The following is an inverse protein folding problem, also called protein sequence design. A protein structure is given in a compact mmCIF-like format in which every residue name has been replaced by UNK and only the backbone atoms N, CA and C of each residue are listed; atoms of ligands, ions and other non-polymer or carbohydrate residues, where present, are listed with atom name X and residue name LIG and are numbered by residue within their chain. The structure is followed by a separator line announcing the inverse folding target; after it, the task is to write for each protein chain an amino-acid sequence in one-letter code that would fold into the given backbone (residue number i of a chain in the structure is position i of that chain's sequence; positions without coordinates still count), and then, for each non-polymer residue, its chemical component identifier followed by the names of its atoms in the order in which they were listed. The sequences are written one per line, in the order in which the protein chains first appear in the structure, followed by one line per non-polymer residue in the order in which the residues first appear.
data_IF_928535440767
#
_entry.id   IF_928535440767
#
_cell.length_a   1.000
_cell.length_b   1.000
_cell.length_c   1.000
_cell.angle_alpha   90.00
_cell.angle_beta   90.00
_cell.angle_gamma   90.00
#
_symmetry.space_group_name_H-M   'P 1'
#
loop_
_entity.id
_entity.type
_entity.pdbx_description
1 polymer ?
#
# COMPACT_ATOMS: atom_id res chain seq x y z
N UNK A 1 -20.48 -31.79 -27.51
CA UNK A 1 -21.24 -32.53 -25.97
C UNK A 1 -20.22 -33.40 -25.04
N UNK A 2 -18.63 -33.46 -25.26
CA UNK A 2 -17.50 -33.79 -24.36
C UNK A 2 -16.63 -32.79 -23.88
N UNK A 3 -17.22 -31.38 -24.39
CA UNK A 3 -15.78 -30.72 -23.57
C UNK A 3 -15.92 -29.61 -22.48
N UNK A 4 -17.28 -29.96 -22.44
CA UNK A 4 -18.17 -28.95 -21.01
C UNK A 4 -17.83 -29.29 -20.11
N UNK A 5 -17.56 -31.19 -19.68
CA UNK A 5 -17.58 -31.58 -18.77
C UNK A 5 -16.12 -31.57 -17.75
N UNK A 6 -14.95 -31.04 -18.36
CA UNK A 6 -13.69 -30.84 -18.05
C UNK A 6 -13.64 -29.32 -17.61
N UNK A 7 -14.69 -28.93 -17.43
CA UNK A 7 -14.41 -27.08 -16.65
C UNK A 7 -14.54 -26.87 -15.05
N UNK A 8 -13.43 -26.44 -14.40
CA UNK A 8 -13.39 -26.01 -12.91
C UNK A 8 -14.74 -26.31 -12.26
N UNK A 9 -15.42 -25.38 -12.92
CA UNK A 9 -16.88 -25.50 -11.79
C UNK A 9 -17.61 -26.57 -11.97
N UNK A 10 -17.38 -27.15 -12.91
CA UNK A 10 -18.37 -28.52 -13.45
C UNK A 10 -18.22 -29.82 -12.41
N UNK A 11 -16.85 -29.54 -12.10
CA UNK A 11 -16.25 -30.91 -11.65
C UNK A 11 -16.34 -31.09 -9.77
N UNK A 12 -16.10 -32.21 -9.29
CA UNK A 12 -16.24 -32.34 -7.95
C UNK A 12 -15.08 -31.76 -6.97
N UNK A 13 -15.07 -31.42 -5.71
CA UNK A 13 -13.93 -31.37 -5.37
C UNK A 13 -12.69 -31.87 -5.66
N UNK A 14 -13.02 -33.08 -5.16
CA UNK A 14 -12.02 -34.00 -5.20
C UNK A 14 -11.32 -34.17 -6.71
N UNK A 15 -11.94 -34.09 -7.43
CA UNK A 15 -11.83 -34.06 -8.67
C UNK A 15 -10.79 -32.48 -9.45
N UNK A 16 -11.03 -31.76 -8.80
CA UNK A 16 -10.44 -30.39 -9.06
C UNK A 16 -8.85 -30.34 -8.12
N UNK A 17 -9.25 -30.64 -7.09
CA UNK A 17 -8.32 -31.30 -6.32
C UNK A 17 -6.78 -32.33 -7.49
N UNK A 18 -7.85 -33.41 -7.86
CA UNK A 18 -6.68 -34.17 -8.62
C UNK A 18 -5.61 -33.30 -9.40
N UNK A 19 -6.62 -32.17 -10.62
CA UNK A 19 -6.47 -31.35 -11.71
C UNK A 19 -5.21 -30.37 -11.36
N UNK A 20 -5.56 -29.88 -9.59
CA UNK A 20 -4.70 -28.95 -8.89
C UNK A 20 -2.84 -29.85 -8.74
N UNK A 21 -3.12 -30.82 -8.56
CA UNK A 21 -1.49 -32.00 -8.02
C UNK A 21 -1.17 -32.91 -9.43
N UNK A 22 -1.74 -32.40 -10.70
CA UNK A 22 -1.65 -32.69 -11.65
C UNK A 22 -1.66 -31.64 -12.90
N UNK A 23 -1.35 -30.84 -12.03
CA UNK A 23 -0.50 -29.36 -12.95
C UNK A 23 -1.73 -28.73 -14.35
N UNK A 24 -3.32 -29.48 -14.31
CA UNK A 24 -4.32 -29.31 -14.80
C UNK A 24 -5.25 -27.66 -14.93
N UNK A 25 -4.30 -27.18 -13.93
CA UNK A 25 -5.21 -25.89 -14.33
C UNK A 25 -4.63 -24.69 -14.47
N UNK A 26 -5.20 -24.17 -15.50
CA UNK A 26 -4.56 -22.77 -16.58
C UNK A 26 -5.24 -21.33 -15.96
N UNK A 27 -3.85 -20.90 -15.72
CA UNK A 27 -4.43 -19.47 -14.90
C UNK A 27 -4.22 -18.58 -16.06
N UNK A 28 -4.75 -17.35 -15.81
CA UNK A 28 -4.53 -15.84 -16.51
C UNK A 28 -4.67 -14.87 -15.14
N UNK A 29 -3.33 -13.90 -15.02
CA UNK A 29 -3.56 -12.73 -14.05
C UNK A 29 -3.57 -11.74 -14.75
N UNK A 30 -4.28 -10.72 -14.88
CA UNK A 30 -5.06 -8.98 -15.32
C UNK A 30 -4.31 -8.40 -14.38
N UNK A 31 -3.69 -7.71 -15.19
CA UNK A 31 -2.48 -6.59 -14.08
C UNK A 31 -1.81 -7.31 -13.73
N UNK A 32 -0.57 -7.10 -14.17
CA UNK A 32 1.36 -7.72 -13.50
C UNK A 32 1.92 -6.96 -13.38
N UNK A 33 1.45 -6.09 -12.85
CA UNK A 33 1.89 -4.74 -12.01
C UNK A 33 3.04 -5.22 -10.73
N UNK A 34 2.73 -4.50 -9.63
CA UNK A 34 3.71 -4.57 -8.28
C UNK A 34 2.98 -5.77 -7.72
N UNK A 35 1.73 -5.83 -7.81
CA UNK A 35 1.58 -6.92 -6.77
C UNK A 35 0.78 -8.55 -7.82
N UNK A 36 0.43 -8.06 -8.87
CA UNK A 36 0.06 -9.20 -9.59
C UNK A 36 1.03 -9.70 -10.69
N UNK A 37 2.34 -9.08 -10.36
CA UNK A 37 3.60 -10.21 -11.53
C UNK A 37 3.79 -10.88 -9.89
N UNK A 38 3.96 -10.77 -9.00
CA UNK A 38 4.71 -11.56 -7.97
C UNK A 38 3.29 -12.89 -7.83
N UNK A 39 2.19 -12.35 -7.93
CA UNK A 39 1.12 -13.46 -7.57
C UNK A 39 1.03 -14.46 -9.08
N UNK A 40 1.10 -14.02 -10.43
CA UNK A 40 0.93 -14.86 -11.45
C UNK A 40 2.58 -15.54 -11.03
N UNK A 41 3.63 -14.80 -10.82
CA UNK A 41 4.84 -16.45 -10.75
C UNK A 41 4.62 -16.97 -9.61
N UNK A 42 3.69 -16.98 -8.55
CA UNK A 42 4.00 -17.61 -7.49
C UNK A 42 3.06 -19.10 -7.73
N UNK A 43 2.26 -18.61 -8.52
CA UNK A 43 0.75 -19.82 -9.29
C UNK A 43 2.27 -20.28 -10.49
N UNK A 44 2.79 -19.76 -11.21
CA UNK A 44 4.10 -20.68 -11.85
C UNK A 44 4.63 -21.65 -11.25
N UNK A 45 5.17 -21.08 -10.42
CA UNK A 45 6.23 -21.93 -9.19
C UNK A 45 5.33 -22.89 -8.44
N UNK A 46 4.38 -22.82 -8.56
CA UNK A 46 3.62 -24.17 -7.75
C UNK A 46 3.31 -25.15 -9.34
N UNK A 47 3.78 -25.11 -10.18
CA UNK A 47 3.95 -26.17 -11.52
C UNK A 47 2.47 -25.84 -12.34
N UNK A 48 1.41 -24.72 -12.08
CA UNK A 48 0.70 -24.51 -13.01
C UNK A 48 0.74 -23.17 -14.12
N UNK A 49 0.07 -23.72 -15.25
CA UNK A 49 0.66 -22.94 -16.60
C UNK A 49 -0.21 -21.81 -16.12
N UNK A 50 0.67 -20.47 -16.24
CA UNK A 50 0.00 -19.55 -15.77
C UNK A 50 0.62 -18.06 -16.96
N UNK A 51 -0.41 -17.39 -17.44
CA UNK A 51 -0.86 -16.46 -18.68
C UNK A 51 -0.52 -14.98 -17.77
N UNK A 52 0.20 -13.70 -17.88
CA UNK A 52 -0.02 -12.54 -17.20
C UNK A 52 -0.20 -11.68 -18.58
N UNK A 53 -1.49 -10.96 -18.18
CA UNK A 53 -1.88 -9.91 -19.08
C UNK A 53 -1.61 -8.83 -18.67
N UNK A 54 -1.70 -7.54 -19.42
CA UNK A 54 -0.98 -6.10 -19.15
C UNK A 54 -1.20 -5.35 -20.30
N UNK A 55 -1.52 -4.55 -19.93
CA UNK A 55 -1.78 -3.21 -21.29
C UNK A 55 -0.26 -2.92 -21.66
N UNK A 56 0.45 -2.59 -20.75
CA UNK A 56 1.58 -2.15 -20.77
C UNK A 56 2.63 -3.04 -21.86
N UNK A 57 2.76 -2.61 -23.21
CA UNK A 57 3.39 -3.57 -24.10
C UNK A 57 5.15 -3.54 -23.23
N UNK A 58 5.45 -2.06 -22.90
CA UNK A 58 6.83 -2.14 -22.55
C UNK A 58 7.05 -3.47 -21.39
N UNK A 59 6.32 -3.46 -20.35
CA UNK A 59 6.46 -4.19 -19.27
C UNK A 59 6.77 -5.33 -20.43
N UNK A 60 5.63 -5.70 -21.03
CA UNK A 60 5.29 -7.26 -21.48
C UNK A 60 6.60 -7.37 -22.39
N UNK A 61 7.49 -6.23 -22.93
CA UNK A 61 8.88 -7.05 -23.66
C UNK A 61 9.56 -6.87 -23.08
N UNK A 62 10.04 -6.51 -21.99
CA UNK A 62 11.20 -6.61 -20.93
C UNK A 62 10.88 -7.83 -20.00
N UNK A 63 9.65 -8.50 -19.60
CA UNK A 63 9.26 -9.70 -19.19
C UNK A 63 9.75 -10.82 -20.03
N UNK A 64 8.67 -10.95 -21.95
CA UNK A 64 9.47 -12.23 -22.33
C UNK A 64 10.69 -11.97 -23.08
N UNK A 65 11.37 -10.79 -22.59
CA UNK A 65 13.03 -10.92 -23.11
C UNK A 65 14.09 -11.08 -21.98
N UNK A 66 13.06 -11.75 -20.88
CA UNK A 66 13.38 -12.50 -19.72
C UNK A 66 14.50 -11.51 -18.76
N UNK A 67 13.91 -10.08 -18.72
CA UNK A 67 14.41 -9.09 -18.03
C UNK A 67 13.41 -8.90 -16.76
N UNK A 68 13.74 -9.23 -15.36
CA UNK A 68 12.45 -9.07 -14.15
C UNK A 68 12.17 -7.60 -14.16
N UNK A 69 11.31 -6.70 -13.56
CA UNK A 69 11.02 -5.80 -13.69
C UNK A 69 10.99 -5.02 -12.13
N UNK A 70 10.78 -5.86 -11.46
CA UNK A 70 10.73 -5.53 -9.85
C UNK A 70 12.09 -5.81 -8.92
N UNK A 71 13.03 -5.16 -9.47
CA UNK A 71 14.60 -5.38 -8.80
C UNK A 71 14.29 -5.18 -7.45
N UNK A 72 13.26 -4.40 -6.65
CA UNK A 72 13.34 -4.35 -4.97
C UNK A 72 12.34 -5.20 -4.73
N UNK A 73 12.05 -6.20 -5.05
CA UNK A 73 11.58 -7.53 -4.47
C UNK A 73 12.30 -8.77 -4.70
N UNK A 74 12.82 -9.09 -3.22
CA UNK A 74 13.99 -10.28 -2.96
C UNK A 74 13.34 -11.43 -3.11
N UNK A 75 13.89 -12.97 -4.09
CA UNK A 75 13.13 -13.50 -4.35
C UNK A 75 12.79 -13.91 -5.44
N UNK A 76 11.93 -12.79 -5.74
CA UNK A 76 11.19 -13.33 -7.56
C UNK A 76 11.82 -12.91 -8.81
N UNK A 77 13.07 -12.40 -8.59
CA UNK A 77 13.75 -12.71 -9.52
C UNK A 77 14.36 -14.09 -10.08
N UNK A 78 15.25 -14.74 -9.15
CA UNK A 78 15.07 -16.40 -9.17
C UNK A 78 13.60 -17.26 -9.57
N UNK A 79 12.87 -16.74 -9.11
CA UNK A 79 11.66 -17.58 -9.05
C UNK A 79 11.25 -16.89 -11.10
N UNK A 80 11.26 -16.20 -10.94
CA UNK A 80 11.27 -15.59 -12.22
C UNK A 80 11.95 -16.39 -13.36
N UNK A 81 12.90 -16.41 -12.99
CA UNK A 81 14.16 -17.17 -13.99
C UNK A 81 14.02 -18.62 -14.06
N UNK A 82 13.60 -19.17 -13.16
CA UNK A 82 13.07 -20.67 -12.81
C UNK A 82 11.41 -21.01 -13.85
N UNK A 83 10.51 -20.08 -13.55
CA UNK A 83 9.13 -20.40 -14.31
C UNK A 83 9.53 -20.22 -15.76
N UNK A 84 10.43 -18.96 -16.17
CA UNK A 84 10.34 -19.08 -17.77
C UNK A 84 11.38 -19.94 -18.17
N UNK A 85 12.16 -20.53 -17.81
CA UNK A 85 13.08 -21.24 -18.28
C UNK A 85 12.39 -22.71 -18.18
N UNK A 86 11.10 -23.03 -17.52
CA UNK A 86 10.57 -24.13 -17.43
C UNK A 86 9.23 -24.24 -18.88
N UNK A 87 9.27 -22.73 -18.96
CA UNK A 87 7.72 -22.17 -19.95
C UNK A 87 6.62 -22.19 -18.83
N UNK A 88 6.50 -22.30 -17.64
CA UNK A 88 5.60 -22.16 -16.78
C UNK A 88 4.73 -20.70 -17.15
N UNK A 89 5.66 -20.11 -17.46
CA UNK A 89 5.00 -18.13 -17.24
C UNK A 89 5.49 -17.87 -18.99
N UNK A 90 4.21 -16.84 -18.70
CA UNK A 90 4.08 -16.10 -20.53
C UNK A 90 3.69 -14.83 -20.08
N UNK A 91 3.96 -13.80 -20.14
CA UNK A 91 3.59 -12.35 -20.37
C UNK A 91 2.60 -11.78 -22.01
N UNK A 92 1.31 -11.71 -22.03
CA UNK A 92 0.51 -10.86 -23.26
C UNK A 92 -0.23 -9.55 -22.99
N UNK A 93 -0.13 -8.97 -24.04
CA UNK A 93 -1.06 -8.01 -24.20
C UNK A 93 -2.07 -8.41 -24.82
N UNK A 94 -2.41 -9.91 -25.75
CA UNK A 94 -3.58 -10.46 -26.12
C UNK A 94 -4.90 -11.21 -25.23
N UNK A 95 -5.13 -10.28 -24.74
CA UNK A 95 -6.22 -10.99 -23.30
C UNK A 95 -7.33 -11.82 -24.16
N UNK A 96 -7.48 -11.70 -25.65
CA UNK A 96 -8.58 -12.03 -26.64
C UNK A 96 -7.90 -13.89 -26.52
N UNK A 97 -7.08 -13.88 -26.48
CA UNK A 97 -6.35 -15.07 -26.53
C UNK A 97 -6.24 -15.78 -24.94
N UNK A 98 -5.57 -15.37 -24.09
CA UNK A 98 -5.29 -15.68 -22.73
C UNK A 98 -6.59 -15.84 -21.99
N UNK A 99 -7.98 -15.17 -22.11
CA UNK A 99 -8.88 -15.59 -21.33
C UNK A 99 -9.81 -16.84 -21.08
N UNK A 100 -10.11 -16.84 -23.14
CA UNK A 100 -10.50 -17.94 -23.01
C UNK A 100 -10.26 -19.57 -22.91
N UNK A 101 -8.59 -19.29 -22.94
CA UNK A 101 -7.88 -20.52 -22.61
C UNK A 101 -7.60 -21.07 -21.38
N UNK A 102 -7.77 -20.50 -20.23
CA UNK A 102 -7.81 -20.57 -18.70
C UNK A 102 -8.59 -21.14 -18.39
N UNK A 103 -8.43 -21.31 -17.05
CA UNK A 103 -9.80 -22.28 -16.33
C UNK A 103 -10.14 -21.18 -15.03
N UNK A 104 -9.29 -20.01 -14.93
CA UNK A 104 -9.25 -19.94 -13.52
C UNK A 104 -8.29 -17.93 -13.55
N UNK A 105 -9.09 -17.17 -13.77
CA UNK A 105 -9.08 -15.18 -14.50
C UNK A 105 -8.71 -14.77 -12.81
N UNK A 106 -7.59 -14.47 -12.54
CA UNK A 106 -7.40 -13.75 -11.41
C UNK A 106 -7.14 -11.86 -12.17
N UNK A 107 -7.65 -10.91 -10.97
CA UNK A 107 -8.02 -9.80 -11.34
C UNK A 107 -7.32 -9.11 -10.39
N UNK A 108 -6.30 -8.01 -10.65
CA UNK A 108 -5.18 -7.68 -9.68
C UNK A 108 -4.74 -6.39 -10.87
N UNK A 109 -5.99 -5.49 -10.75
CA UNK A 109 -5.81 -4.17 -11.32
C UNK A 109 -5.66 -3.07 -10.36
N UNK A 110 -5.50 -2.17 -10.93
CA UNK A 110 -5.13 -0.91 -10.15
C UNK A 110 -6.90 -0.14 -9.61
N UNK A 111 -6.55 0.24 -8.41
CA UNK A 111 -7.89 0.60 -7.86
C UNK A 111 -7.48 2.25 -7.49
N UNK A 112 -7.19 3.49 -8.36
CA UNK A 112 -6.45 4.69 -7.95
C UNK A 112 -7.93 5.54 -7.01
N UNK A 113 -7.62 6.13 -6.61
CA UNK A 113 -8.21 7.86 -6.28
C UNK A 113 -8.06 8.76 -6.75
N UNK A 114 -9.72 9.17 -7.20
CA UNK A 114 -9.51 10.24 -7.62
C UNK A 114 -9.24 12.11 -6.88
N UNK A 115 -9.23 12.85 -7.64
CA UNK A 115 -9.46 14.24 -7.20
C UNK A 115 -9.80 15.11 -5.92
N UNK A 116 -11.10 14.08 -5.74
CA UNK A 116 -12.26 14.21 -4.97
C UNK A 116 -12.28 13.32 -4.06
N UNK A 117 -10.96 12.07 -3.81
CA UNK A 117 -11.27 11.16 -2.62
C UNK A 117 -12.28 10.18 -3.49
N UNK A 118 -12.92 9.58 -4.40
CA UNK A 118 -13.67 8.78 -4.96
C UNK A 118 -12.61 7.39 -5.52
N UNK A 119 -13.24 6.32 -5.41
CA UNK A 119 -12.39 5.32 -5.64
C UNK A 119 -12.47 4.93 -7.34
N UNK A 120 -11.36 4.95 -8.20
CA UNK A 120 -11.48 4.34 -9.66
C UNK A 120 -11.92 2.92 -9.74
N UNK A 121 -12.79 2.49 -9.94
CA UNK A 121 -12.60 1.20 -10.62
C UNK A 121 -13.01 0.90 -12.46
N UNK A 122 -12.63 1.90 -13.41
CA UNK A 122 -12.49 2.21 -14.44
C UNK A 122 -11.93 0.66 -15.50
N UNK A 123 -10.55 0.17 -14.57
CA UNK A 123 -9.61 -0.68 -14.81
C UNK A 123 -10.55 -2.45 -14.99
N UNK A 124 -11.09 -2.30 -13.66
CA UNK A 124 -12.36 -3.30 -13.10
C UNK A 124 -13.32 -3.22 -14.35
N UNK A 125 -13.96 -2.36 -14.38
CA UNK A 125 -15.23 -2.29 -15.35
C UNK A 125 -14.75 -2.69 -16.85
N UNK A 126 -13.91 -1.93 -17.35
CA UNK A 126 -13.13 -2.15 -18.75
C UNK A 126 -13.00 -3.73 -18.78
N UNK A 127 -12.09 -4.86 -18.42
CA UNK A 127 -12.05 -5.92 -18.40
C UNK A 127 -13.49 -6.71 -17.23
N UNK A 128 -13.87 -6.49 -16.72
CA UNK A 128 -15.16 -7.00 -16.91
C UNK A 128 -16.32 -7.06 -18.12
N UNK A 129 -16.42 -6.22 -19.11
CA UNK A 129 -16.76 -5.64 -20.19
C UNK A 129 -16.33 -7.15 -21.19
N UNK A 130 -14.93 -6.87 -21.11
CA UNK A 130 -14.05 -7.74 -22.19
C UNK A 130 -14.55 -9.13 -21.47
N UNK A 131 -14.65 -9.89 -20.21
CA UNK A 131 -14.79 -10.74 -19.82
C UNK A 131 -16.19 -11.32 -20.01
N UNK A 132 -17.74 -10.41 -19.93
CA UNK A 132 -18.39 -10.78 -20.55
C UNK A 132 -18.39 -11.38 -21.93
N UNK A 133 -17.60 -11.08 -23.16
CA UNK A 133 -17.03 -11.50 -24.57
C UNK A 133 -16.40 -13.05 -24.12
N UNK A 134 -15.08 -12.75 -23.60
CA UNK A 134 -14.14 -13.52 -23.81
C UNK A 134 -14.23 -14.73 -22.61
N UNK A 135 -14.70 -15.24 -21.54
CA UNK A 135 -14.76 -16.25 -20.79
C UNK A 135 -15.38 -17.03 -20.91
N UNK A 136 -15.16 -18.46 -21.26
CA UNK A 136 -15.45 -19.46 -21.24
C UNK A 136 -16.44 -20.39 -20.64
N UNK A 137 -17.16 -21.07 -20.60
CA UNK A 137 -18.06 -21.69 -19.84
C UNK A 137 -17.64 -22.14 -18.69
N UNK A 138 -17.78 -22.46 -17.69
CA UNK A 138 -17.31 -22.80 -16.43
C UNK A 138 -16.16 -22.56 -15.61
N UNK A 139 -15.86 -21.39 -15.71
CA UNK A 139 -14.61 -20.23 -15.61
C UNK A 139 -14.34 -19.56 -13.98
N UNK A 140 -13.50 -19.66 -13.38
CA UNK A 140 -13.27 -19.06 -11.69
C UNK A 140 -12.68 -17.47 -12.09
N UNK A 141 -13.30 -16.53 -11.76
CA UNK A 141 -12.31 -14.99 -11.37
C UNK A 141 -12.29 -15.10 -10.17
N UNK A 142 -11.24 -14.57 -9.69
CA UNK A 142 -10.67 -14.54 -8.46
C UNK A 142 -10.42 -12.66 -8.53
N UNK A 143 -10.64 -11.65 -7.78
CA UNK A 143 -10.78 -10.68 -7.23
C UNK A 143 -9.61 -10.49 -6.38
N UNK A 144 -7.94 -9.99 -6.60
CA UNK A 144 -7.82 -9.79 -5.27
C UNK A 144 -7.12 -7.65 -5.33
N UNK A 145 -7.43 -7.42 -6.02
CA UNK A 145 -7.68 -5.85 -6.45
C UNK A 145 -8.26 -5.44 -5.01
N UNK A 146 -7.64 -4.07 -4.26
CA UNK A 146 -8.64 -3.71 -3.39
C UNK A 146 -9.98 -2.74 -3.60
N UNK A 147 -10.89 -3.09 -3.51
CA UNK A 147 -11.99 -2.67 -3.37
C UNK A 147 -13.49 -2.21 -2.45
N UNK A 148 -14.30 -1.79 -2.19
CA UNK A 148 -14.90 -1.35 -1.69
C UNK A 148 -15.79 -2.95 -1.49
N UNK A 149 -16.93 -2.61 -0.10
CA UNK A 149 -17.74 -3.99 0.18
C UNK A 149 -19.00 -3.58 -0.42
N UNK A 150 -19.28 -4.91 -1.51
CA UNK A 150 -20.29 -4.87 -2.44
C UNK A 150 -20.09 -4.65 -3.81
N UNK A 151 -18.93 -4.27 -4.09
CA UNK A 151 -18.57 -3.58 -5.78
C UNK A 151 -18.80 -5.07 -6.46
N UNK A 152 -18.24 -5.96 -6.07
CA UNK A 152 -18.32 -7.44 -6.89
C UNK A 152 -20.13 -7.43 -7.29
N UNK A 153 -20.85 -7.68 -5.96
CA UNK A 153 -22.20 -8.31 -6.48
C UNK A 153 -23.30 -7.29 -6.70
N UNK A 154 -22.86 -6.06 -6.55
CA UNK A 154 -23.88 -4.81 -7.06
C UNK A 154 -23.37 -4.13 -8.24
N UNK A 155 -22.13 -4.37 -8.83
CA UNK A 155 -21.45 -4.07 -10.00
C UNK A 155 -20.99 -4.68 -10.97
N UNK A 156 -19.32 -5.50 -10.41
CA UNK A 156 -18.83 -6.40 -11.28
C UNK A 156 -19.42 -7.68 -12.16
N UNK A 157 -20.15 -8.75 -11.16
CA UNK A 157 -21.14 -8.86 -11.66
C UNK A 157 -22.08 -8.86 -12.97
N UNK A 158 -23.34 -7.91 -12.66
CA UNK A 158 -23.70 -7.51 -13.90
C UNK A 158 -22.81 -7.11 -14.86
N UNK A 159 -22.16 -6.31 -15.08
CA UNK A 159 -20.80 -5.92 -15.87
C UNK A 159 -20.76 -7.24 -16.69
N UNK A 160 -20.12 -8.30 -15.96
CA UNK A 160 -19.51 -9.76 -16.47
C UNK A 160 -20.68 -10.24 -17.20
N UNK A 161 -22.07 -10.69 -16.58
CA UNK A 161 -22.86 -11.41 -16.96
C UNK A 161 -23.57 -10.11 -18.15
N UNK A 162 -23.64 -9.11 -18.30
CA UNK A 162 -23.54 -8.41 -19.49
C UNK A 162 -25.48 -8.36 -19.77
N UNK A 163 -25.53 -8.00 -20.71
CA UNK A 163 -27.27 -8.07 -21.32
C UNK A 163 -27.58 -9.33 -21.96
N UNK A 164 -26.56 -10.03 -22.94
CA UNK A 164 -26.41 -10.80 -23.86
C UNK A 164 -27.47 -12.18 -23.21
N UNK A 165 -27.33 -12.28 -21.75
CA UNK A 165 -27.43 -13.58 -21.02
C UNK A 165 -26.48 -15.23 -21.32
N UNK A 166 -25.17 -14.49 -21.84
CA UNK A 166 -24.79 -15.60 -21.98
C UNK A 166 -23.96 -16.01 -20.83
N UNK A 167 -23.95 -15.27 -20.04
CA UNK A 167 -23.47 -15.66 -18.75
C UNK A 167 -23.93 -15.58 -17.16
N UNK A 168 -24.06 -16.26 -16.68
CA UNK A 168 -24.81 -16.64 -15.34
C UNK A 168 -23.87 -16.72 -14.21
N UNK A 169 -23.63 -16.09 -13.38
CA UNK A 169 -22.69 -16.19 -11.97
C UNK A 169 -23.56 -17.11 -11.04
N UNK A 170 -22.48 -18.51 -10.98
CA UNK A 170 -23.00 -19.59 -10.25
C UNK A 170 -23.66 -20.46 -11.01
N UNK A 171 -23.73 -20.58 -12.42
CA UNK A 171 -24.34 -21.14 -13.32
C UNK A 171 -23.39 -21.79 -14.39
N UNK A 172 -22.78 -20.96 -15.24
CA UNK A 172 -21.22 -21.14 -16.07
C UNK A 172 -20.61 -20.51 -15.61
N UNK A 173 -20.17 -19.32 -14.69
CA UNK A 173 -18.95 -18.83 -14.22
C UNK A 173 -19.32 -18.60 -13.10
N UNK A 174 -17.76 -18.69 -11.96
CA UNK A 174 -18.46 -17.96 -10.84
C UNK A 174 -17.31 -17.22 -10.63
N UNK A 175 -17.57 -16.18 -9.32
CA UNK A 175 -16.23 -15.41 -8.83
C UNK A 175 -16.69 -15.47 -7.33
N UNK A 176 -15.08 -15.35 -6.76
CA UNK A 176 -14.82 -14.80 -5.57
C UNK A 176 -13.58 -13.80 -5.27
N UNK A 177 -12.92 -13.61 -4.25
CA UNK A 177 -11.95 -12.18 -3.88
C UNK A 177 -11.42 -13.02 -2.62
N UNK A 178 -9.91 -12.45 -3.21
CA UNK A 178 -9.05 -13.23 -2.10
C UNK A 178 -7.93 -11.61 -1.96
N UNK A 179 -8.18 -10.62 -1.13
CA UNK A 179 -8.23 -9.21 -1.29
C UNK A 179 -6.45 -9.50 -0.92
N UNK A 180 -5.64 -9.17 -1.45
CA UNK A 180 -4.28 -8.99 -1.05
C UNK A 180 -3.62 -8.26 0.01
N UNK A 181 -2.47 -8.21 0.92
CA UNK A 181 -2.32 -8.07 2.26
C UNK A 181 -0.68 -7.66 2.66
N UNK A 182 -0.12 -8.35 1.26
CA UNK A 182 1.52 -8.02 1.10
C UNK A 182 1.74 -6.57 0.71
N UNK A 183 2.82 -6.09 1.40
CA UNK A 183 3.82 -5.24 1.56
C UNK A 183 4.73 -5.17 0.28
N UNK A 184 5.03 -4.04 -0.68
CA UNK A 184 6.38 -3.79 -1.48
C UNK A 184 6.96 -3.83 -0.55
N UNK A 185 8.20 -4.40 -1.28
CA UNK A 185 9.32 -4.93 -0.55
C UNK A 185 9.74 -6.44 -0.47
N UNK A 186 8.88 -6.66 0.58
CA UNK A 186 8.68 -8.18 0.92
C UNK A 186 7.38 -8.81 0.84
N UNK A 187 7.25 -8.66 -0.50
CA UNK A 187 6.16 -9.60 -1.08
C UNK A 187 6.69 -10.93 -0.84
N UNK A 188 7.60 -11.65 -0.66
CA UNK A 188 7.76 -13.13 -0.98
C UNK A 188 7.71 -13.68 0.30
N UNK A 189 8.11 -13.05 1.66
CA UNK A 189 7.77 -12.95 3.26
C UNK A 189 6.55 -12.81 3.21
N UNK A 190 5.94 -11.97 2.97
CA UNK A 190 4.48 -11.74 3.19
C UNK A 190 3.51 -13.20 2.73
N UNK A 191 4.16 -13.29 1.08
CA UNK A 191 2.92 -14.46 1.39
C UNK A 191 3.33 -15.54 1.43
N UNK A 192 4.46 -16.04 2.13
CA UNK A 192 5.13 -16.90 3.12
C UNK A 192 3.91 -16.91 4.06
N UNK A 193 3.91 -16.02 5.19
CA UNK A 193 3.49 -15.40 6.32
C UNK A 193 1.94 -15.30 6.38
N UNK A 194 1.51 -14.74 5.96
CA UNK A 194 0.48 -13.39 5.96
C UNK A 194 -0.65 -14.30 5.53
N UNK A 195 -1.62 -14.89 6.57
CA UNK A 195 -3.06 -15.35 6.20
C UNK A 195 -3.91 -15.10 4.99
N UNK A 196 -4.78 -15.44 4.08
CA UNK A 196 -5.07 -14.62 2.62
C UNK A 196 -7.16 -15.02 3.66
N UNK A 197 -7.63 -14.02 3.24
CA UNK A 197 -8.96 -14.15 3.17
C UNK A 197 -9.68 -14.54 1.89
N UNK A 198 -10.44 -15.77 2.40
CA UNK A 198 -11.52 -16.14 0.96
C UNK A 198 -12.56 -15.68 1.03
N UNK A 199 -13.53 -14.80 0.12
CA UNK A 199 -14.91 -14.93 -0.27
C UNK A 199 -15.27 -15.09 -1.04
N UNK A 200 -16.60 -15.64 -1.41
CA UNK A 200 -16.98 -15.94 -2.80
C UNK A 200 -18.75 -15.65 -3.23
N UNK A 201 -19.07 -16.18 -3.93
CA UNK A 201 -20.33 -15.90 -3.85
C UNK A 201 -21.31 -17.09 -4.07
N UNK A 202 -20.44 -18.66 -3.75
CA UNK A 202 -21.34 -19.35 -2.89
C UNK A 202 -20.17 -20.59 -2.38
N UNK A 203 -20.56 -21.19 -1.33
CA UNK A 203 -19.62 -22.23 -1.04
C UNK A 203 -18.64 -23.11 -1.97
N UNK A 204 -19.42 -23.61 -2.93
CA UNK A 204 -18.43 -24.29 -3.61
C UNK A 204 -17.33 -23.68 -4.49
N UNK A 205 -17.45 -22.61 -4.63
CA UNK A 205 -16.69 -21.73 -5.47
C UNK A 205 -15.51 -20.90 -4.53
N UNK A 206 -15.75 -21.27 -3.30
CA UNK A 206 -15.10 -20.19 -2.14
C UNK A 206 -13.96 -21.81 -1.96
N UNK A 207 -14.19 -22.80 -1.97
CA UNK A 207 -13.63 -24.26 -1.57
C UNK A 207 -12.70 -24.29 -2.63
N UNK A 208 -13.34 -24.07 -3.83
CA UNK A 208 -12.35 -23.92 -5.11
C UNK A 208 -10.80 -23.20 -4.83
N UNK A 209 -11.36 -21.91 -4.71
CA UNK A 209 -10.60 -20.51 -3.92
C UNK A 209 -9.79 -21.56 -3.30
N UNK A 210 -10.26 -21.93 -2.05
CA UNK A 210 -8.94 -22.08 -1.22
C UNK A 210 -8.13 -23.17 -1.03
N UNK A 211 -8.85 -24.52 -2.25
CA UNK A 211 -8.02 -25.43 -2.49
C UNK A 211 -6.59 -25.29 -3.86
N UNK A 212 -7.22 -24.65 -4.41
CA UNK A 212 -6.08 -23.18 -5.11
C UNK A 212 -4.94 -22.81 -4.58
N UNK A 213 -5.37 -21.66 -3.97
CA UNK A 213 -4.53 -21.01 -2.56
C UNK A 213 -3.88 -22.17 -2.06
N UNK A 214 -4.15 -22.85 -1.65
CA UNK A 214 -3.30 -23.89 -0.54
C UNK A 214 -1.91 -24.56 -1.52
N UNK A 215 -2.73 -24.81 -2.24
CA UNK A 215 -1.40 -25.46 -3.61
C UNK A 215 -0.58 -24.37 -3.90
N UNK A 216 -0.80 -23.01 -3.83
CA UNK A 216 0.18 -21.76 -3.84
C UNK A 216 1.20 -21.29 -3.24
N UNK A 217 0.25 -21.17 -1.93
CA UNK A 217 0.56 -19.95 -0.97
C UNK A 217 0.51 -21.23 0.42
N UNK A 218 1.63 -21.17 1.23
CA UNK A 218 1.93 -21.95 2.52
C UNK A 218 1.68 -21.57 3.81
N UNK A 219 0.46 -20.95 3.48
CA UNK A 219 -0.16 -19.83 4.71
C UNK A 219 -1.72 -20.30 5.05
N UNK A 220 -2.27 -20.07 5.83
CA UNK A 220 -3.81 -20.01 6.32
C UNK A 220 -4.53 -19.10 5.24
N UNK A 221 -5.73 -20.21 5.23
CA UNK A 221 -7.03 -19.57 3.96
C UNK A 221 -7.70 -19.90 5.08
N UNK A 222 -8.32 -18.32 5.41
CA UNK A 222 -9.36 -18.11 6.34
C UNK A 222 -10.66 -17.61 5.43
N UNK A 223 -11.95 -18.68 5.47
CA UNK A 223 -13.20 -18.38 4.91
C UNK A 223 -14.13 -17.43 5.08
N UNK A 224 -14.34 -16.21 4.42
CA UNK A 224 -15.07 -15.03 4.40
C UNK A 224 -17.06 -16.03 4.20
N UNK A 225 -17.57 -15.48 4.96
CA UNK A 225 -19.37 -15.72 4.41
C UNK A 225 -19.45 -15.31 3.21
N UNK A 226 -19.15 -13.88 2.36
CA UNK A 226 -18.95 -14.19 1.17
C UNK A 226 -18.16 -12.32 0.64
N UNK A 227 -17.87 -12.04 -0.48
CA UNK A 227 -16.97 -11.39 -0.87
C UNK A 227 -17.02 -9.64 -0.43
N UNK A 228 -17.87 -9.08 -0.06
CA UNK A 228 -18.52 -8.38 0.85
C UNK A 228 -17.51 -7.91 1.96
N UNK A 229 -17.84 -9.50 2.89
CA UNK A 229 -17.03 -9.68 4.42
C UNK A 229 -15.59 -9.60 4.16
N UNK A 230 -15.11 -10.36 3.09
CA UNK A 230 -13.42 -10.45 2.91
C UNK A 230 -13.14 -8.78 2.88
N UNK A 231 -13.73 -8.28 1.46
CA UNK A 231 -13.41 -6.60 1.43
C UNK A 231 -13.46 -5.82 2.56
N UNK A 232 -14.69 -5.68 2.91
CA UNK A 232 -15.03 -5.20 4.86
C UNK A 232 -13.74 -5.67 5.51
N UNK A 233 -13.02 -6.80 5.82
CA UNK A 233 -12.07 -6.96 6.60
C UNK A 233 -10.31 -6.17 6.65
N UNK A 234 -10.50 -6.64 5.30
CA UNK A 234 -9.15 -5.93 4.35
C UNK A 234 -9.17 -4.33 4.50
N UNK A 235 -10.21 -3.35 4.17
CA UNK A 235 -10.39 -2.29 4.15
C UNK A 235 -10.61 -1.47 6.13
N UNK A 236 -11.23 -2.47 6.99
CA UNK A 236 -11.13 -2.20 7.86
C UNK A 236 -9.98 -1.99 9.11
N UNK A 237 -9.21 -3.33 8.69
CA UNK A 237 -7.45 -3.14 9.50
C UNK A 237 -7.11 -1.88 9.09
N UNK A 238 -7.15 -1.28 8.02
CA UNK A 238 -6.11 -0.46 7.45
C UNK A 238 -6.83 0.88 7.82
N UNK A 239 -8.20 1.37 7.90
CA UNK A 239 -8.51 2.24 8.41
C UNK A 239 -8.72 2.36 10.11
N UNK A 240 -8.67 1.26 10.83
CA UNK A 240 -8.51 0.96 12.29
C UNK A 240 -7.42 1.70 12.70
N UNK A 241 -5.78 1.33 12.01
CA UNK A 241 -4.37 1.60 12.25
C UNK A 241 -4.56 3.47 11.63
N UNK A 242 -5.34 3.66 10.71
CA UNK A 242 -5.36 5.30 10.49
C UNK A 242 -6.08 6.25 11.78
N UNK A 243 -6.98 5.57 12.10
CA UNK A 243 -7.95 5.94 13.20
C UNK A 243 -6.88 6.24 14.69
N UNK A 244 -6.29 4.99 14.58
CA UNK A 244 -5.36 4.68 16.09
C UNK A 244 -3.98 5.85 15.86
N UNK A 245 -3.53 5.69 15.09
CA UNK A 245 -2.46 7.04 14.26
C UNK A 245 -3.31 8.50 14.61
N UNK A 246 -4.43 8.77 14.26
CA UNK A 246 -4.91 10.27 14.07
C UNK A 246 -5.33 10.66 15.66
N UNK A 247 -6.01 9.54 16.78
CA UNK A 247 -5.86 9.93 17.72
C UNK A 247 -5.11 9.28 18.62
N UNK A 248 -3.39 9.12 18.51
CA UNK A 248 -2.27 9.38 18.98
C UNK A 248 -1.69 10.59 18.39
N UNK A 249 -2.24 11.03 17.42
CA UNK A 249 -1.57 12.37 16.34
C UNK A 249 -2.31 13.97 17.28
N UNK A 250 -3.89 13.32 17.74
CA UNK A 250 -4.55 14.39 18.42
C UNK A 250 -3.85 14.72 19.96
N UNK A 251 -3.74 13.21 20.28
CA UNK A 251 -3.22 13.62 21.99
C UNK A 251 -1.89 14.09 21.93
N UNK A 252 -1.15 13.69 21.16
CA UNK A 252 0.17 14.79 20.76
C UNK A 252 0.13 16.50 21.22
N UNK A 253 -0.90 17.06 20.17
CA UNK A 253 -1.71 18.51 19.96
C UNK A 253 -1.41 18.45 21.69
N UNK A 254 -2.40 17.98 22.34
CA UNK A 254 -2.65 18.46 23.63
C UNK A 254 -2.05 18.42 24.80
N UNK A 255 -0.54 17.42 24.60
CA UNK A 255 0.26 17.02 25.22
C UNK A 255 1.42 18.07 25.22
N UNK A 256 1.28 18.55 24.24
CA UNK A 256 2.38 19.50 23.53
C UNK A 256 1.57 21.10 24.68
N UNK A 257 0.78 21.28 24.68
CA UNK A 257 0.02 22.20 25.45
C UNK A 257 0.19 22.12 26.89
N UNK A 258 0.19 20.90 27.14
CA UNK A 258 0.07 20.45 29.30
C UNK A 258 1.40 20.62 29.36
N UNK A 259 2.45 20.85 28.21
CA UNK A 259 3.91 20.04 28.90
C UNK A 259 4.35 18.73 28.71
N UNK A 260 3.38 17.93 28.35
CA UNK A 260 3.59 16.40 28.77
C UNK A 260 4.22 15.65 27.55
N UNK A 261 5.41 14.94 27.09
CA UNK A 261 6.18 14.10 26.19
C UNK A 261 5.48 12.47 26.19
N UNK A 262 4.79 12.65 25.21
CA UNK A 262 3.57 11.78 24.79
C UNK A 262 4.33 10.32 23.85
N UNK A 263 5.79 10.39 23.88
CA UNK A 263 6.52 9.60 23.76
C UNK A 263 6.58 8.73 25.32
N UNK A 264 6.92 9.34 26.71
CA UNK A 264 6.46 8.84 27.42
C UNK A 264 5.42 8.18 28.02
N UNK A 265 4.39 9.06 27.58
CA UNK A 265 3.01 8.47 27.98
C UNK A 265 2.57 7.25 27.41
N UNK A 266 3.39 6.86 25.95
CA UNK A 266 3.30 5.54 24.78
C UNK A 266 3.80 4.58 25.83
N UNK A 267 5.10 5.08 26.31
CA UNK A 267 6.07 4.19 26.52
C UNK A 267 5.74 3.30 28.10
N UNK A 268 4.76 4.29 29.16
CA UNK A 268 3.69 3.48 29.91
C UNK A 268 2.99 2.70 29.42
N UNK A 269 1.93 3.24 29.01
CA UNK A 269 0.92 2.89 28.12
C UNK A 269 0.80 1.72 27.41
N UNK A 270 2.02 1.18 26.80
CA UNK A 270 2.38 0.43 26.23
C UNK A 270 2.73 -1.16 27.22
N UNK A 271 2.48 -0.55 28.23
CA UNK A 271 2.83 -2.28 29.69
C UNK A 271 1.34 -2.28 30.17
N UNK A 272 0.22 -1.87 29.27
CA UNK A 272 -1.00 -2.52 29.80
C UNK A 272 -1.15 -3.88 28.91
N UNK A 273 -1.24 -4.32 28.79
CA UNK A 273 -1.97 -5.88 28.24
C UNK A 273 -2.73 -5.77 27.13
N UNK A 274 -3.57 -4.54 26.99
CA UNK A 274 -4.33 -4.34 25.60
C UNK A 274 -4.36 -2.63 24.84
N UNK A 275 -3.33 -2.35 25.64
CA UNK A 275 -2.95 -1.43 24.54
C UNK A 275 -2.52 -1.92 23.32
N UNK A 276 -2.92 -1.03 22.38
CA UNK A 276 -2.10 -1.27 21.05
C UNK A 276 -1.22 0.14 20.58
N UNK A 277 0.18 -0.45 20.58
CA UNK A 277 0.51 1.36 20.55
C UNK A 277 0.78 1.62 19.17
N UNK A 278 0.50 3.09 18.93
CA UNK A 278 0.47 3.81 17.46
C UNK A 278 1.29 4.88 17.81
N UNK A 279 2.16 5.49 17.03
CA UNK A 279 3.22 6.86 17.13
C UNK A 279 2.40 8.03 16.45
N UNK A 280 2.70 8.98 16.80
CA UNK A 280 2.13 10.71 16.47
C UNK A 280 3.59 10.76 15.02
N UNK A 281 2.87 11.35 14.31
CA UNK A 281 3.99 12.34 13.51
C UNK A 281 3.89 13.19 12.27
N UNK A 282 4.41 13.28 11.56
CA UNK A 282 4.11 14.56 10.34
C UNK A 282 2.87 14.42 9.41
N UNK A 283 2.16 13.22 9.71
CA UNK A 283 0.80 12.95 9.09
C UNK A 283 0.99 11.30 8.74
N UNK A 284 0.40 11.19 7.71
CA UNK A 284 -0.17 9.40 7.43
C UNK A 284 -0.17 9.52 5.77
N UNK A 285 0.62 9.12 5.17
CA UNK A 285 0.78 8.74 3.95
C UNK A 285 1.03 7.57 3.01
N UNK A 286 1.19 7.18 1.84
CA UNK A 286 1.52 6.12 1.71
C UNK A 286 -0.39 5.54 0.82
N UNK A 287 -0.06 4.17 -0.26
CA UNK A 287 -1.87 4.34 -1.13
C UNK A 287 -2.75 3.79 -0.31
N UNK A 288 -2.33 2.93 1.04
CA UNK A 288 -3.19 2.34 1.97
C UNK A 288 -3.95 2.92 2.92
N UNK A 289 -3.38 4.04 3.98
CA UNK A 289 -4.24 4.09 4.98
C UNK A 289 -5.35 5.25 4.40
N UNK A 290 -4.98 6.29 3.78
CA UNK A 290 -5.32 7.64 3.23
C UNK A 290 -6.58 6.96 2.55
N UNK A 291 -6.36 6.12 1.07
CA UNK A 291 -7.52 5.84 0.69
C UNK A 291 -8.40 5.00 0.54
N UNK A 292 -7.90 3.44 1.82
CA UNK A 292 -8.75 3.04 2.18
C UNK A 292 -9.82 3.62 3.07
N UNK A 293 -9.35 4.06 4.04
CA UNK A 293 -10.14 5.42 4.86
C UNK A 293 -11.25 6.19 4.04
N UNK A 294 -10.77 6.87 2.91
CA UNK A 294 -11.78 7.78 2.06
C UNK A 294 -12.87 5.93 1.05
N UNK A 295 -12.36 5.34 0.79
CA UNK A 295 -12.83 3.93 0.24
C UNK A 295 -14.13 3.52 0.90
N UNK A 296 -13.91 3.63 2.78
CA UNK A 296 -14.68 3.35 3.60
C UNK A 296 -15.77 4.23 3.82
N UNK A 297 -15.63 5.43 3.50
CA UNK A 297 -16.25 7.02 3.92
C UNK A 297 -17.50 6.68 2.05
N UNK A 298 -16.84 6.56 1.14
CA UNK A 298 -17.44 5.95 -0.21
C UNK A 298 -18.48 5.00 0.36
N UNK A 299 -18.66 4.19 0.59
CA UNK A 299 -19.42 3.02 1.33
C UNK A 299 -20.36 3.23 2.01
N UNK A 300 -19.92 4.40 2.96
CA UNK A 300 -20.92 4.80 3.92
C UNK A 300 -21.76 5.16 3.04
N UNK A 301 -21.27 6.60 2.32
CA UNK A 301 -22.45 7.07 1.32
C UNK A 301 -23.15 6.74 0.54
N UNK A 302 -22.82 5.55 -0.18
CA UNK A 302 -23.21 4.87 -0.68
C UNK A 302 -24.77 3.87 -0.46
N UNK A 303 -24.03 3.58 1.03
CA UNK A 303 -25.04 2.37 1.42
C UNK A 303 -26.77 3.78 2.76
N UNK A 304 -26.46 4.93 2.09
CA UNK A 304 -27.39 6.16 2.65
C UNK A 304 -26.95 6.60 4.13
N UNK A 305 -25.62 6.13 4.68
CA UNK A 305 -25.06 6.59 5.99
C UNK A 305 -24.71 7.93 5.71
N UNK A 306 -25.28 9.00 6.54
CA UNK A 306 -24.96 10.49 6.41
C UNK A 306 -23.37 10.68 6.35
N UNK A 307 -22.63 9.63 7.12
CA UNK A 307 -21.25 10.14 7.21
C UNK A 307 -20.41 8.71 8.36
N UNK A 308 -19.55 8.38 8.48
CA UNK A 308 -18.56 7.64 9.67
C UNK A 308 -17.45 9.05 10.13
N UNK A 309 -17.99 9.42 11.15
CA UNK A 309 -17.74 10.52 11.49
C UNK A 309 -16.42 10.33 12.52
N UNK A 310 -16.61 9.31 12.99
CA UNK A 310 -14.84 8.82 13.91
C UNK A 310 -13.60 8.28 12.17
N UNK A 311 -13.92 7.97 11.03
CA UNK A 311 -12.98 8.00 10.33
C UNK A 311 -13.30 9.08 9.85
N UNK A 312 -13.79 9.91 9.09
CA UNK A 312 -13.40 11.45 9.01
C UNK A 312 -12.64 11.94 9.64
N UNK A 313 -13.18 12.22 10.89
CA UNK A 313 -12.52 12.82 11.98
C UNK A 313 -10.81 12.80 12.14
N UNK A 314 -10.66 11.11 11.85
CA UNK A 314 -8.83 10.97 11.97
C UNK A 314 -8.04 11.21 10.68
N UNK A 315 -9.11 11.00 8.93
CA UNK A 315 -8.63 12.08 8.19
C UNK A 315 -8.00 12.86 8.06
N UNK A 316 -9.45 14.13 8.77
CA UNK A 316 -8.95 15.39 8.89
C UNK A 316 -7.69 15.39 10.29
N UNK A 317 -7.55 14.87 11.18
CA UNK A 317 -6.38 14.68 11.87
C UNK A 317 -5.10 14.62 10.98
N UNK A 318 -5.15 13.86 10.89
CA UNK A 318 -3.83 13.18 9.97
C UNK A 318 -3.72 13.79 8.51
N UNK A 319 -4.51 14.95 8.14
CA UNK A 319 -4.13 15.53 7.14
C UNK A 319 -3.73 17.43 7.40
N UNK A 320 -4.02 17.57 8.97
CA UNK A 320 -3.45 18.59 9.40
C UNK A 320 -2.11 18.32 10.06
N UNK A 321 -1.58 17.06 10.41
CA UNK A 321 -0.26 16.86 11.12
C UNK A 321 1.02 17.81 10.59
N UNK A 322 0.64 17.66 8.66
CA UNK A 322 2.04 18.38 8.20
C UNK A 322 1.92 20.02 8.74
N UNK A 323 1.47 20.44 8.55
CA UNK A 323 1.20 21.94 9.04
C UNK A 323 1.16 22.44 10.57
N UNK A 324 0.99 21.40 11.33
CA UNK A 324 1.48 21.60 12.76
C UNK A 324 2.68 21.26 12.71
N UNK A 325 3.69 20.44 11.91
CA UNK A 325 5.19 20.69 11.88
C UNK A 325 5.19 21.51 11.21
N UNK A 326 4.79 22.79 10.00
CA UNK A 326 5.15 23.97 9.58
C UNK A 326 4.98 25.06 10.99
N UNK A 327 4.06 25.10 11.74
CA UNK A 327 4.08 25.60 12.99
C UNK A 327 4.94 25.30 14.08
N UNK A 328 5.28 24.22 14.49
CA UNK A 328 6.36 23.96 15.28
C UNK A 328 8.08 24.42 14.29
N UNK A 329 8.35 24.42 12.85
CA UNK A 329 9.57 25.15 12.39
C UNK A 329 9.37 27.14 12.69
N UNK A 330 7.93 27.21 12.31
CA UNK A 330 8.20 28.86 12.36
C UNK A 330 8.06 29.04 14.12
N UNK A 331 7.81 28.48 15.04
CA UNK A 331 7.92 28.64 16.42
C UNK A 331 9.42 28.91 16.88
N UNK A 332 10.22 27.64 16.09
CA UNK A 332 11.69 27.61 16.24
C UNK A 332 12.76 28.61 16.44
N UNK A 333 12.00 29.03 14.76
CA UNK A 333 12.40 30.08 14.24
C UNK A 333 12.53 31.30 14.94
N UNK A 334 11.23 31.53 15.45
CA UNK A 334 10.82 32.82 15.94
C UNK A 334 11.65 32.90 17.59
N UNK A 335 11.53 31.85 18.19
CA UNK A 335 12.69 30.90 19.58
C UNK A 335 13.88 31.33 19.26
N UNK A 336 14.28 31.46 18.11
CA UNK A 336 16.04 31.91 18.35
C UNK A 336 16.05 33.19 17.40
N UNK A 337 15.02 33.72 17.70
CA UNK A 337 15.30 35.44 16.87
C UNK A 337 15.84 35.53 15.29
N UNK A 338 15.43 33.80 14.22
CA UNK A 338 16.21 34.29 13.22
C UNK A 338 14.76 34.12 12.62
N UNK A 339 14.98 34.85 11.05
CA UNK A 339 13.45 34.95 10.20
C UNK A 339 13.82 33.87 8.99
N UNK A 340 12.86 33.08 9.01
CA UNK A 340 12.48 32.02 8.28
C UNK A 340 12.59 32.04 7.17
N UNK A 341 12.24 33.33 6.48
CA UNK A 341 12.46 33.60 5.22
C UNK A 341 13.63 33.43 4.50
N UNK A 342 14.24 33.33 3.40
CA UNK A 342 15.22 33.06 2.51
C UNK A 342 16.54 32.05 4.10
N UNK A 343 16.08 31.44 4.71
CA UNK A 343 17.02 30.39 5.42
C UNK A 343 16.85 29.05 5.06
N UNK A 344 18.15 28.26 5.23
CA UNK A 344 18.29 27.19 4.43
C UNK A 344 17.69 25.97 5.80
N UNK A 345 16.35 25.40 5.20
CA UNK A 345 15.77 23.83 6.04
C UNK A 345 16.67 22.77 5.36
N UNK A 346 16.89 22.00 6.34
CA UNK A 346 17.30 20.52 5.50
C UNK A 346 15.89 19.73 5.75
N UNK A 347 15.43 18.73 5.00
CA UNK A 347 14.65 17.53 5.31
C UNK A 347 15.03 16.80 5.48
N UNK A 348 15.28 15.77 6.23
CA UNK A 348 15.49 14.02 6.74
C UNK A 348 14.32 13.23 6.38
N UNK A 349 14.50 12.54 5.22
CA UNK A 349 13.67 11.92 4.66
C UNK A 349 12.11 12.70 4.12
N UNK A 350 11.79 11.94 2.57
CA UNK A 350 10.96 12.30 2.10
C UNK A 350 9.54 10.83 1.50
N UNK A 351 10.25 9.85 2.06
CA UNK A 351 9.42 8.96 1.89
C UNK A 351 8.16 8.75 2.75
N UNK A 352 7.39 8.57 2.20
CA UNK A 352 6.00 7.86 3.46
C UNK A 352 6.08 7.34 4.52
N UNK A 353 6.71 6.02 4.36
CA UNK A 353 7.15 5.51 5.46
C UNK A 353 9.06 5.25 5.63
N UNK A 354 9.45 5.09 6.79
CA UNK A 354 10.79 4.54 6.78
C UNK A 354 11.65 3.57 5.75
N UNK A 355 12.62 3.51 5.16
CA UNK A 355 13.18 2.56 4.49
C UNK A 355 12.71 1.85 3.31
N UNK A 356 12.18 2.79 2.22
CA UNK A 356 11.86 2.47 1.26
C UNK A 356 11.95 3.28 0.31
N UNK A 357 12.26 4.08 -0.85
CA UNK A 357 12.12 4.20 -2.03
C UNK A 357 10.59 4.90 -2.60
N UNK A 358 9.70 5.51 -1.71
CA UNK A 358 8.23 5.45 -2.21
C UNK A 358 7.48 6.97 -1.56
N UNK A 359 7.58 7.78 -2.87
CA UNK A 359 6.32 9.44 -1.72
C UNK A 359 5.04 9.34 -2.49
N UNK A 360 4.19 8.47 -2.60
CA UNK A 360 3.27 8.41 -2.30
C UNK A 360 2.55 8.84 -1.15
N UNK A 361 1.08 9.97 -1.62
CA UNK A 361 1.33 10.67 -0.20
C UNK A 361 1.76 11.27 0.29
N UNK A 362 2.97 11.04 0.45
CA UNK A 362 4.04 11.45 1.86
C UNK A 362 3.28 12.69 2.47
N UNK A 363 3.61 13.16 3.70
CA UNK A 363 3.49 14.19 4.46
C UNK A 363 4.46 15.38 4.15
N UNK A 364 5.91 14.58 3.75
CA UNK A 364 6.83 15.98 3.10
C UNK A 364 6.56 16.80 1.92
N UNK A 365 5.81 16.14 1.34
CA UNK A 365 5.32 16.81 0.13
C UNK A 365 4.81 18.55 0.68
N UNK A 366 3.77 18.11 1.44
CA UNK A 366 3.10 19.06 1.86
C UNK A 366 4.01 20.05 3.08
N UNK A 367 4.63 19.68 4.10
CA UNK A 367 5.46 20.83 4.50
C UNK A 367 6.77 21.09 3.74
N UNK A 368 6.92 21.06 2.29
CA UNK A 368 7.88 21.21 2.14
C UNK A 368 7.08 22.49 1.13
N UNK A 369 6.28 22.28 0.37
CA UNK A 369 5.26 23.08 -0.28
C UNK A 369 4.65 24.71 0.67
N UNK A 370 4.11 23.80 2.16
CA UNK A 370 4.68 25.14 2.80
C UNK A 370 5.72 26.18 3.34
N UNK A 371 7.19 25.60 3.46
CA UNK A 371 7.84 26.28 3.65
C UNK A 371 8.35 26.79 2.33
N UNK A 372 8.11 26.45 1.09
CA UNK A 372 8.50 27.29 0.14
C UNK A 372 7.55 28.25 -0.27
N UNK A 373 6.56 28.16 0.08
CA UNK A 373 5.51 29.62 0.15
C UNK A 373 5.86 30.66 1.25
N UNK A 374 6.52 30.23 2.38
CA UNK A 374 7.20 30.89 3.07
C UNK A 374 8.27 31.63 2.98
N UNK A 375 9.10 31.30 1.79
CA UNK A 375 10.44 31.87 1.50
C UNK A 375 11.54 31.07 2.10
N UNK A 376 11.65 29.83 2.62
CA UNK A 376 12.19 29.15 2.75
C UNK A 376 13.10 28.33 1.81
N UNK A 377 14.64 28.34 2.04
CA UNK A 377 15.32 27.99 0.78
C UNK A 377 15.60 26.00 1.28
N UNK A 378 15.07 25.13 0.87
CA UNK A 378 14.82 23.96 1.03
C UNK A 378 16.01 22.98 0.20
N UNK A 379 16.75 21.95 1.11
CA UNK A 379 17.34 21.18 0.57
C UNK A 379 16.96 19.76 1.33
N UNK A 380 17.02 18.74 0.52
CA UNK A 380 16.54 17.45 0.92
C UNK A 380 17.61 16.21 0.86
N UNK A 381 17.86 15.63 2.00
CA UNK A 381 18.70 14.45 2.18
C UNK A 381 17.51 13.35 2.46
N UNK A 382 18.01 12.45 1.51
CA UNK A 382 17.03 11.05 1.82
C UNK A 382 18.10 9.77 1.45
N UNK A 383 18.51 8.91 2.21
CA UNK A 383 19.78 7.85 1.55
C UNK A 383 18.70 7.32 0.35
N UNK A 384 17.49 6.67 0.31
CA UNK A 384 16.81 6.34 -0.60
C UNK A 384 16.81 6.96 -1.90
N UNK A 385 16.54 8.28 -2.26
CA UNK A 385 16.59 9.35 -3.17
C UNK A 385 18.15 9.91 -3.60
N UNK A 386 18.95 9.38 -3.24
CA UNK A 386 20.41 9.83 -3.71
C UNK A 386 20.81 9.81 -4.89
N UNK A 387 20.68 11.13 -5.86
CA UNK A 387 21.08 11.39 -7.32
C UNK A 387 20.10 11.61 -8.00
N UNK A 388 18.57 11.86 -7.19
CA UNK A 388 17.73 12.28 -7.63
C UNK A 388 16.90 13.34 -7.56
N UNK A 389 16.20 13.97 -8.37
CA UNK A 389 14.71 15.47 -8.26
C UNK A 389 13.70 14.51 -7.18
N UNK A 390 13.69 15.03 -6.29
CA UNK A 390 12.51 15.21 -5.72
C UNK A 390 11.86 16.66 -5.19
N UNK A 391 10.47 16.67 -5.75
CA UNK A 391 9.65 17.69 -5.55
C UNK A 391 10.56 19.04 -6.05
N UNK A 392 10.88 18.94 -7.54
CA UNK A 392 12.17 19.69 -8.03
C UNK A 392 13.32 20.70 -7.35
N UNK A 393 14.13 19.86 -6.21
CA UNK A 393 14.32 20.03 -5.52
C UNK A 393 16.09 18.55 -5.75
N UNK A 394 16.89 18.67 -5.94
CA UNK A 394 17.96 17.72 -6.27
C UNK A 394 18.25 17.47 -4.88
N UNK A 395 18.14 16.27 -4.75
CA UNK A 395 18.53 15.43 -3.02
C UNK A 395 20.07 15.45 -3.31
N UNK A 396 20.62 16.01 -1.61
CA UNK A 396 21.80 15.91 -1.37
C UNK A 396 22.63 14.82 -1.29
N UNK A 397 23.81 14.34 -1.43
CA UNK A 397 24.77 12.79 -1.30
C UNK A 397 25.20 12.67 -0.08
N UNK A 398 25.65 13.97 0.46
CA UNK A 398 26.74 14.15 2.10
C UNK A 398 26.11 14.89 2.72
N UNK A 399 25.42 14.06 3.73
CA UNK A 399 24.33 14.93 5.05
C UNK A 399 25.84 15.71 5.90
N UNK A 400 27.28 15.28 5.73
CA UNK A 400 28.19 15.64 6.88
C UNK A 400 28.23 17.42 6.09
N UNK A 401 28.54 17.10 4.85
CA UNK A 401 29.03 18.53 3.92
C UNK A 401 28.27 19.60 4.17
N UNK A 402 26.73 18.98 4.06
CA UNK A 402 25.71 20.29 3.60
C UNK A 402 25.20 21.18 4.70
N UNK A 403 25.42 20.30 6.22
CA UNK A 403 24.95 21.13 7.60
C UNK A 403 25.96 22.33 7.75
N UNK A 404 27.03 22.73 7.38
CA UNK A 404 27.65 24.27 7.34
C UNK A 404 26.46 25.56 7.03
N UNK A 405 25.24 25.11 5.80
CA UNK A 405 24.52 26.21 5.45
C UNK A 405 23.27 26.34 6.22
N UNK A 406 23.23 24.89 7.17
CA UNK A 406 21.67 24.92 7.59
C UNK A 406 21.46 25.53 8.59
N UNK A 407 20.25 26.28 8.48
CA UNK A 407 19.41 27.16 9.65
C UNK A 407 18.63 25.97 10.51
N UNK A 408 17.97 25.10 9.91
CA UNK A 408 17.19 24.11 10.47
C UNK A 408 16.84 22.72 10.06
N UNK A 409 17.16 21.65 10.45
CA UNK A 409 16.59 20.42 10.27
C UNK A 409 15.77 19.91 10.60
N UNK A 410 14.72 19.27 9.75
CA UNK A 410 13.44 18.76 10.07
C UNK A 410 13.54 17.68 9.88
N UNK A 411 12.79 16.25 10.63
CA UNK A 411 13.40 15.03 10.64
C UNK A 411 11.71 14.78 10.23
N UNK A 412 11.45 14.31 9.11
CA UNK A 412 9.82 13.92 8.60
C UNK A 412 9.98 12.42 8.14
N UNK A 413 10.67 11.50 8.20
CA UNK A 413 10.97 10.28 7.86
C UNK A 413 12.11 9.54 8.57
N UNK A 414 12.11 8.86 9.71
CA UNK A 414 12.71 8.16 10.30
C UNK A 414 13.51 6.98 10.06
N UNK A 415 14.31 7.06 8.60
CA UNK A 415 15.12 5.96 8.17
C UNK A 415 15.98 5.39 9.68
N UNK A 416 16.60 4.34 9.11
CA UNK A 416 17.51 3.46 9.94
C UNK A 416 18.59 3.97 10.62
N UNK A 417 19.23 4.99 9.01
CA UNK A 417 20.30 6.06 8.81
C UNK A 417 20.16 7.04 10.03
N UNK A 418 19.38 7.43 10.16
CA UNK A 418 18.58 8.67 10.84
C UNK A 418 18.76 8.38 12.87
N UNK A 419 18.42 7.25 13.06
CA UNK A 419 18.01 6.41 14.26
C UNK A 419 19.17 6.60 15.25
N UNK A 420 20.30 7.40 14.93
CA UNK A 420 21.53 7.20 15.70
C UNK A 420 22.77 8.38 15.72
N UNK A 421 21.66 9.70 14.70
CA UNK A 421 22.66 11.22 14.64
C UNK A 421 22.53 11.51 16.02
N UNK A 422 23.90 11.94 16.39
CA UNK A 422 24.48 12.87 17.48
C UNK A 422 24.03 13.90 17.65
N UNK A 423 23.10 14.32 18.70
CA UNK A 423 23.11 16.14 18.60
C UNK A 423 23.98 16.89 18.73
N UNK A 424 25.20 16.39 19.57
CA UNK A 424 26.83 17.09 19.57
C UNK A 424 26.81 17.32 18.17
N UNK A 425 27.36 16.15 17.63
CA UNK A 425 27.42 16.67 15.76
C UNK A 425 27.02 17.29 15.21
N UNK A 426 25.47 17.70 15.16
CA UNK A 426 24.89 18.47 14.59
C UNK A 426 24.79 20.34 15.19
N UNK A 427 24.70 20.16 16.49
CA UNK A 427 25.67 21.48 16.97
C UNK A 427 26.80 21.90 16.50
N UNK A 428 27.81 21.24 16.49
CA UNK A 428 28.69 21.79 15.99
C UNK A 428 29.04 21.91 14.42
N UNK A 429 28.47 21.47 13.29
CA UNK A 429 28.60 21.82 12.34
C UNK A 429 27.33 22.50 11.60
N UNK A 430 25.99 22.94 12.68
CA UNK A 430 25.01 23.49 11.72
C UNK A 430 25.41 25.11 12.01
N UNK A 431 24.90 26.10 10.78
CA UNK A 431 24.87 27.10 10.66
C UNK A 431 24.18 27.98 11.75
N UNK A 432 22.70 27.73 12.00
CA UNK A 432 21.72 27.78 13.35
C UNK A 432 21.66 26.40 14.09
N UNK A 433 21.77 26.19 14.76
CA UNK A 433 21.24 24.60 15.45
C UNK A 433 19.76 24.45 15.65
N UNK A 434 18.91 24.37 15.07
CA UNK A 434 17.54 24.17 15.04
C UNK A 434 16.89 22.86 14.76
N UNK A 435 16.21 22.22 15.69
CA UNK A 435 15.78 20.71 14.97
C UNK A 435 14.55 20.54 15.59
N UNK A 436 14.09 20.24 14.50
CA UNK A 436 12.43 19.72 14.43
C UNK A 436 12.40 17.77 14.13
N UNK A 437 12.03 17.59 15.38
CA UNK A 437 11.55 15.79 15.26
C UNK A 437 10.19 15.74 15.61
N UNK A 438 9.74 15.25 14.06
CA UNK A 438 8.38 14.87 13.96
C UNK A 438 8.00 13.27 14.04
N UNK A 439 9.29 12.66 14.69
CA UNK A 439 9.33 11.39 14.49
C UNK A 439 9.46 10.76 15.77
N UNK A 440 10.25 11.09 16.66
CA UNK A 440 9.87 10.92 18.06
C UNK A 440 11.56 9.99 18.47
N UNK A 441 12.56 10.25 17.30
CA UNK A 441 14.30 9.85 17.24
C UNK A 441 14.94 10.34 18.43
N UNK A 442 14.91 11.41 18.67
CA UNK A 442 15.82 12.75 19.38
C UNK A 442 15.10 12.61 20.78
N UNK A 443 16.21 12.69 21.92
CA UNK A 443 16.05 12.66 23.24
C UNK A 443 15.91 13.94 24.03
N UNK A 444 14.61 14.87 24.07
CA UNK A 444 14.78 16.10 24.36
C UNK A 444 15.87 16.91 25.43
N UNK A 445 16.00 16.06 26.11
CA UNK A 445 16.86 16.27 27.43
C UNK A 445 18.57 16.25 27.13
N UNK A 446 19.00 15.29 25.65
CA UNK A 446 19.82 15.07 25.41
C UNK A 446 20.48 16.68 24.33
N UNK A 447 19.29 16.51 23.51
CA UNK A 447 19.23 17.65 22.10
C UNK A 447 19.36 19.01 23.33
N UNK A 448 19.12 19.20 24.61
CA UNK A 448 18.76 20.04 25.37
C UNK A 448 20.02 20.72 25.81
N UNK A 449 20.71 19.60 26.99
CA UNK A 449 22.31 19.49 27.03
C UNK A 449 23.17 19.66 25.96
N UNK A 450 22.85 19.63 24.86
CA UNK A 450 24.09 20.14 23.79
C UNK A 450 23.52 21.48 23.29
N UNK A 451 22.57 22.52 23.88
CA UNK A 451 22.44 23.67 23.38
C UNK A 451 21.77 23.78 21.94
N UNK A 452 21.30 22.80 21.18
CA UNK A 452 19.88 22.85 19.90
C UNK A 452 18.73 23.13 20.46
N UNK A 453 17.92 24.57 19.72
CA UNK A 453 16.30 24.55 19.92
C UNK A 453 15.90 23.65 18.97
N UNK A 454 15.02 23.10 20.64
CA UNK A 454 14.36 21.79 20.12
C UNK A 454 13.16 22.42 19.91
N UNK A 455 12.23 21.12 18.99
CA UNK A 455 10.58 21.32 18.96
C UNK A 455 10.81 19.96 18.38
N UNK A 456 9.36 19.38 18.40
CA UNK A 456 9.22 18.21 18.20
C UNK A 456 7.64 17.80 18.38
N UNK A 457 6.69 16.84 17.29
CA UNK A 457 5.52 16.79 17.55
C UNK A 457 5.22 15.78 18.83
N UNK A 458 4.51 16.27 19.84
CA UNK A 458 4.10 15.81 20.99
C UNK A 458 5.07 15.87 21.81
N UNK A 459 6.28 16.41 21.61
CA UNK A 459 7.63 16.90 22.32
C UNK A 459 7.37 17.97 23.89
N UNK A 460 6.03 18.06 23.97
CA UNK A 460 5.63 18.94 25.05
C UNK A 460 6.74 19.25 26.25
#
# INVERSE_FOLDING_TARGET
MSENNNKILNLEINEIIKKINEDKITVCVIGIGRIGLPTALSFAKSGLMTVGVDINSELIDKINSGIYPLKDEPEYDVIFENVTKNKKFQATNDIERAVPASDVILLSLPTPMDETNVPDYSALRIVGKQLNKLLADGTLVIVESTIEPGFIENELIKIIEGDDNRLKVGVNFSIGVCPETANPGEIAIDFSKLPRLVGAINEKTQRIIIELYKHVFPVDLIPMPNCKTANAVKLTTNVFRDINIAFINELALLFEKLGIDTMTVLEAAKTKYNFQVHYPGAGVGGPCLPVNSYQLLNSSTAAGLNELSIVKAGRKINEKMPFHVVDLITQAFSDANIGLKESSILILGVSYKPNVKDLQLSPAKIVIDELKKKGAKIKIYDPYFSNSTVYDIMVENNFAEILSDIDCLVLLTAHNEFLNIDPGFLKSRMKNPLLIDSRGVFEPKEVEKVGLIFKGVGRG
#
